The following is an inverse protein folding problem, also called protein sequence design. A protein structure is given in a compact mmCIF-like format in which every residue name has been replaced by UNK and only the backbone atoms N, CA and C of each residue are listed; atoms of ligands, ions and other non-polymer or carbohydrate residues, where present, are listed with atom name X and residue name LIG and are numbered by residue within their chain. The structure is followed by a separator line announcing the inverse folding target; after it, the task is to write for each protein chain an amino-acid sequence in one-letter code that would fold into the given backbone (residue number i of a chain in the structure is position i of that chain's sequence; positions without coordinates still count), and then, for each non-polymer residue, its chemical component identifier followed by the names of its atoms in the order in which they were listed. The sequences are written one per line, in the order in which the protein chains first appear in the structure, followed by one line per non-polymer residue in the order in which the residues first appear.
data_IF_981328079642
#
_entry.id   IF_981328079642
#
_cell.length_a   1.000
_cell.length_b   1.000
_cell.length_c   1.000
_cell.angle_alpha   90.00
_cell.angle_beta   90.00
_cell.angle_gamma   90.00
#
_symmetry.space_group_name_H-M   'P 1'
#
loop_
_entity.id
_entity.type
_entity.pdbx_description
1 polymer ?
#
# COMPACT_ATOMS: atom_id res chain seq x y z
N UNK A 1 1.52 10.06 -6.97
CA UNK A 1 0.66 10.21 -8.32
C UNK A 1 -0.48 10.39 -7.77
N UNK A 2 -1.08 11.77 -8.59
CA UNK A 2 -2.62 12.14 -8.74
C UNK A 2 -3.23 10.82 -9.19
N UNK A 3 -4.55 11.27 -9.30
CA UNK A 3 -5.72 9.86 -9.79
C UNK A 3 -5.54 10.15 -11.16
N UNK A 4 -5.42 10.76 -11.96
CA UNK A 4 -5.41 10.66 -13.53
C UNK A 4 -3.83 9.69 -13.70
N UNK A 5 -3.30 9.87 -13.01
CA UNK A 5 -2.25 9.03 -13.26
C UNK A 5 -1.84 7.63 -12.48
N UNK A 6 -2.64 7.61 -11.24
CA UNK A 6 -3.25 6.15 -11.14
C UNK A 6 -4.48 5.37 -12.83
N UNK A 7 -5.24 6.21 -12.37
CA UNK A 7 -6.22 5.94 -14.02
C UNK A 7 -5.92 5.21 -15.05
N UNK A 8 -4.79 5.90 -15.44
CA UNK A 8 -3.61 6.03 -16.60
C UNK A 8 -2.79 4.45 -16.14
N UNK A 9 -2.19 4.20 -15.14
CA UNK A 9 -1.46 3.38 -14.74
C UNK A 9 -2.06 1.85 -15.00
N UNK A 10 -2.91 2.44 -14.21
CA UNK A 10 -4.26 1.06 -14.19
C UNK A 10 -4.60 0.79 -15.47
N UNK A 11 -4.99 1.36 -16.44
CA UNK A 11 -5.40 0.97 -17.62
C UNK A 11 -4.21 0.45 -18.59
N UNK A 12 -3.04 0.71 -18.52
CA UNK A 12 -1.84 0.22 -18.71
C UNK A 12 -2.22 -1.53 -18.30
N UNK A 13 -1.79 -1.51 -16.69
CA UNK A 13 -1.78 -2.95 -16.23
C UNK A 13 -2.93 -3.26 -16.30
N UNK A 14 -4.39 -2.87 -16.85
CA UNK A 14 -5.19 -4.10 -17.47
C UNK A 14 -5.13 -4.33 -19.15
N UNK A 15 -4.52 -4.48 -19.85
CA UNK A 15 -4.12 -4.08 -21.03
C UNK A 15 -2.92 -5.30 -21.19
N UNK A 16 -2.06 -5.40 -19.77
CA UNK A 16 -1.45 -6.70 -19.87
C UNK A 16 -2.17 -7.71 -19.65
N UNK A 17 -1.31 -9.21 -20.25
CA UNK A 17 -1.62 -10.20 -19.99
C UNK A 17 -1.79 -10.71 -18.30
N UNK A 18 -2.12 -12.08 -18.29
CA UNK A 18 -1.90 -12.43 -16.96
C UNK A 18 -0.38 -12.84 -16.30
N UNK A 19 0.42 -13.58 -17.16
CA UNK A 19 1.73 -13.82 -17.05
C UNK A 19 2.68 -12.27 -17.14
N UNK A 20 2.24 -11.38 -17.85
CA UNK A 20 2.96 -9.75 -17.56
C UNK A 20 2.68 -9.19 -16.07
N UNK A 21 1.43 -8.99 -15.55
CA UNK A 21 0.44 -8.86 -14.68
C UNK A 21 1.96 -9.67 -13.25
N UNK A 22 2.05 -11.03 -13.51
CA UNK A 22 2.51 -11.81 -12.54
C UNK A 22 4.09 -11.70 -12.58
N UNK A 23 4.53 -11.27 -13.44
CA UNK A 23 5.86 -10.74 -13.97
C UNK A 23 6.31 -9.63 -13.40
N UNK A 24 5.34 -8.42 -13.42
CA UNK A 24 5.64 -7.13 -12.55
C UNK A 24 5.21 -7.03 -11.40
N UNK A 25 4.56 -7.99 -10.85
CA UNK A 25 4.52 -8.28 -9.50
C UNK A 25 5.41 -8.94 -8.27
N UNK A 26 6.59 -9.64 -9.60
CA UNK A 26 7.31 -10.30 -8.65
C UNK A 26 8.54 -9.64 -8.91
N UNK A 27 8.59 -8.53 -9.64
CA UNK A 27 9.73 -7.63 -9.79
C UNK A 27 9.60 -6.65 -8.47
N UNK A 28 8.01 -6.35 -8.18
CA UNK A 28 7.98 -5.02 -7.23
C UNK A 28 8.16 -5.79 -5.59
N UNK A 29 7.57 -7.19 -5.99
CA UNK A 29 8.05 -7.92 -4.27
C UNK A 29 9.43 -7.92 -4.26
N UNK A 30 10.56 -8.12 -5.22
CA UNK A 30 12.04 -7.98 -4.95
C UNK A 30 12.20 -6.29 -4.37
N UNK A 31 11.43 -5.22 -4.90
CA UNK A 31 11.82 -3.94 -4.68
C UNK A 31 11.10 -3.99 -3.26
N UNK A 32 10.31 -4.51 -2.63
CA UNK A 32 9.57 -4.31 -1.41
C UNK A 32 10.60 -5.51 -0.29
N UNK A 33 10.95 -6.94 -0.95
CA UNK A 33 11.94 -6.84 0.27
C UNK A 33 13.86 -7.19 0.06
N UNK A 34 13.73 -5.57 0.70
CA UNK A 34 14.98 -4.77 0.89
C UNK A 34 15.61 -3.83 -0.06
N UNK A 35 15.15 -3.54 -1.24
CA UNK A 35 16.00 -3.08 -2.29
C UNK A 35 14.95 -1.73 -2.09
N UNK A 36 13.78 -1.08 -2.05
CA UNK A 36 13.21 0.05 -1.59
C UNK A 36 12.41 0.34 -0.29
N UNK A 37 12.16 -0.69 0.22
CA UNK A 37 11.34 -0.99 1.67
C UNK A 37 12.40 -1.95 2.27
N UNK A 38 11.70 -2.28 3.84
CA UNK A 38 12.38 -3.21 4.57
C UNK A 38 12.07 -4.39 4.18
N UNK A 39 13.22 -5.56 4.65
CA UNK A 39 12.97 -6.82 4.41
C UNK A 39 11.63 -7.38 4.58
N UNK A 40 11.13 -8.27 3.85
CA UNK A 40 9.18 -8.83 4.42
C UNK A 40 9.89 -9.47 5.56
N UNK A 41 10.88 -10.17 5.63
CA UNK A 41 10.99 -10.84 6.98
C UNK A 41 11.08 -10.29 8.15
N UNK A 42 11.02 -9.03 8.35
CA UNK A 42 11.46 -7.72 9.43
C UNK A 42 9.90 -7.77 9.79
N UNK A 43 8.61 -7.38 8.87
CA UNK A 43 7.78 -7.55 8.89
C UNK A 43 7.18 -7.96 10.00
N UNK A 44 5.85 -7.37 10.81
CA UNK A 44 5.20 -7.90 11.71
C UNK A 44 4.15 -9.17 10.97
N UNK A 45 4.02 -9.94 11.92
CA UNK A 45 3.01 -11.39 10.95
C UNK A 45 1.42 -10.61 10.43
N UNK A 46 1.25 -10.06 11.24
CA UNK A 46 -0.33 -9.84 10.56
C UNK A 46 -0.32 -8.59 9.31
N UNK A 47 0.57 -7.21 9.38
CA UNK A 47 1.16 -7.18 8.15
C UNK A 47 1.44 -8.26 6.76
N UNK A 48 2.45 -8.99 7.25
CA UNK A 48 2.46 -9.87 6.23
C UNK A 48 1.63 -10.56 6.22
N UNK A 49 0.38 -10.76 6.02
CA UNK A 49 -0.40 -11.64 6.15
C UNK A 49 -1.60 -11.26 5.37
N UNK A 50 -1.69 -9.74 5.77
CA UNK A 50 -2.47 -8.86 5.15
C UNK A 50 -2.03 -8.68 3.65
N UNK A 51 -0.83 -8.15 3.28
CA UNK A 51 0.15 -8.15 2.39
C UNK A 51 0.14 -8.96 1.08
N UNK A 52 -0.12 -11.05 1.38
CA UNK A 52 0.13 -11.33 0.53
C UNK A 52 -1.71 -12.26 0.27
N UNK A 53 -2.53 -11.10 1.11
CA UNK A 53 -4.03 -11.69 0.99
C UNK A 53 -4.63 -10.99 -0.31
N UNK A 54 -3.71 -10.67 -1.15
CA UNK A 54 -4.70 -9.62 -2.66
C UNK A 54 -5.65 -11.11 -3.04
N UNK A 55 -6.69 -9.82 -3.47
CA UNK A 55 -7.24 -8.82 -3.61
C UNK A 55 -7.65 -8.32 -1.82
N UNK A 56 -7.26 -6.67 -2.03
CA UNK A 56 -7.25 -5.91 -0.70
C UNK A 56 -8.72 -6.06 -0.59
N UNK A 57 -9.39 -6.16 0.60
CA UNK A 57 -10.82 -5.23 1.43
C UNK A 57 -10.24 -4.24 1.63
N UNK A 58 -11.51 -3.12 1.96
CA UNK A 58 -11.10 -1.59 2.46
C UNK A 58 -10.29 -1.60 3.96
N UNK A 59 -10.74 -2.36 4.64
CA UNK A 59 -9.70 -2.20 6.26
C UNK A 59 -7.99 -2.80 5.61
N UNK A 60 -8.21 -3.55 5.04
CA UNK A 60 -6.64 -4.28 4.57
C UNK A 60 -5.72 -3.51 3.74
N UNK A 61 -6.51 -2.50 3.12
CA UNK A 61 -6.29 -1.30 1.92
C UNK A 61 -5.86 -0.19 2.78
N UNK A 62 -6.64 -0.03 4.04
CA UNK A 62 -6.10 1.28 4.44
C UNK A 62 -4.86 1.01 5.79
N UNK A 63 -5.16 -0.55 6.30
CA UNK A 63 -3.89 -0.67 7.26
C UNK A 63 -2.21 -1.14 6.58
N UNK A 64 -2.53 -1.38 5.00
CA UNK A 64 -1.37 -1.51 4.07
C UNK A 64 -1.01 -0.07 4.07
N UNK A 65 -2.02 0.49 3.28
CA UNK A 65 -1.20 1.94 3.07
C UNK A 65 -0.63 2.79 3.97
N UNK A 66 -1.42 2.72 5.75
CA UNK A 66 -0.40 3.74 6.60
C UNK A 66 0.34 2.42 6.80
N UNK A 67 0.90 1.35 6.74
CA UNK A 67 1.87 0.71 6.74
C UNK A 67 3.15 1.43 6.21
N UNK A 68 2.80 1.22 4.83
CA UNK A 68 3.71 1.62 4.10
C UNK A 68 4.07 3.20 4.10
N UNK A 69 3.06 3.70 4.04
CA UNK A 69 3.49 5.58 3.69
C UNK A 69 4.40 5.99 5.27
N UNK A 70 3.57 5.17 6.70
CA UNK A 70 4.11 5.64 8.19
C UNK A 70 5.68 5.01 7.90
N UNK A 71 6.36 3.74 7.31
CA UNK A 71 7.59 3.37 7.60
C UNK A 71 8.17 4.15 6.26
N UNK A 72 8.09 4.86 5.43
CA UNK A 72 8.64 5.98 4.29
C UNK A 72 9.01 5.39 3.11
N UNK A 73 8.33 4.10 2.64
CA UNK A 73 7.82 2.95 1.36
C UNK A 73 7.40 4.31 0.01
N UNK A 74 8.29 4.27 -1.01
CA UNK A 74 7.78 5.08 -2.03
C UNK A 74 6.57 4.49 -2.62
N UNK A 75 5.76 6.11 -2.45
CA UNK A 75 4.37 5.87 -2.74
C UNK A 75 3.99 5.03 -4.46
N UNK A 76 5.12 5.44 -4.90
CA UNK A 76 5.02 4.75 -6.14
C UNK A 76 4.70 3.48 -6.46
N UNK A 77 5.73 2.32 -5.25
CA UNK A 77 5.68 1.22 -4.91
C UNK A 77 4.53 0.55 -4.43
N UNK A 78 4.28 1.24 -3.23
CA UNK A 78 3.08 0.62 -2.97
C UNK A 78 1.76 0.63 -3.56
N UNK A 79 1.36 2.30 -4.55
CA UNK A 79 0.52 2.56 -5.19
C UNK A 79 0.29 1.36 -6.33
N UNK A 80 1.40 1.02 -7.28
CA UNK A 80 1.48 0.29 -8.21
C UNK A 80 1.23 -0.87 -7.70
N UNK A 81 1.94 -0.92 -6.49
CA UNK A 81 1.60 -2.95 -6.22
C UNK A 81 -0.03 -3.04 -6.06
N UNK A 82 -0.79 -1.76 -5.26
CA UNK A 82 -2.47 -2.35 -5.09
C UNK A 82 -3.18 -2.49 -6.69
N UNK A 83 -2.64 -1.07 -7.43
CA UNK A 83 -3.34 -1.07 -8.70
C UNK A 83 -3.19 -2.31 -9.11
N UNK A 84 -1.94 -3.10 -9.04
CA UNK A 84 -2.19 -4.51 -9.87
C UNK A 84 -3.17 -5.51 -9.36
N UNK A 85 -2.86 -5.42 -7.64
CA UNK A 85 -3.71 -6.37 -6.95
C UNK A 85 -5.52 -6.16 -7.23
N UNK A 86 -5.86 -4.98 -8.09
CA UNK A 86 -7.34 -5.17 -8.20
C UNK A 86 -6.96 -5.16 -9.84
N UNK A 87 -6.44 -5.80 -10.79
CA UNK A 87 -6.80 -5.48 -12.16
C UNK A 87 -7.56 -6.70 -12.82
N UNK A 88 -7.91 -7.75 -11.65
CA UNK A 88 -9.52 -8.63 -12.47
C UNK A 88 -10.31 -8.14 -11.33
N UNK A 89 -10.27 -7.07 -10.77
CA UNK A 89 -11.28 -6.83 -9.65
C UNK A 89 -12.54 -5.85 -10.12
N UNK A 90 -13.96 -6.58 -10.53
CA UNK A 90 -14.90 -5.76 -10.90
C UNK A 90 -15.20 -4.19 -10.62
N UNK A 91 -14.99 -3.99 -9.02
CA UNK A 91 -14.88 -2.88 -8.50
C UNK A 91 -14.24 -1.96 -8.45
N UNK A 92 -12.91 -2.27 -9.57
CA UNK A 92 -11.58 -1.91 -9.35
C UNK A 92 -11.69 0.15 -9.20
N UNK A 93 -13.08 0.43 -10.40
CA UNK A 93 -13.09 1.98 -9.91
C UNK A 93 -13.26 2.42 -8.73
N UNK A 94 -13.53 1.31 -7.59
CA UNK A 94 -13.33 2.07 -6.04
C UNK A 94 -12.61 1.74 -5.46
N UNK A 95 -11.51 0.69 -5.97
CA UNK A 95 -10.70 0.56 -5.21
C UNK A 95 -9.43 2.16 -5.97
N UNK A 96 -9.66 2.28 -7.03
CA UNK A 96 -8.78 3.60 -7.23
C UNK A 96 -8.99 4.80 -6.54
N UNK A 97 -10.07 5.25 -6.32
CA UNK A 97 -10.84 6.17 -5.85
C UNK A 97 -10.72 6.31 -4.51
N UNK A 98 -10.55 4.96 -3.98
CA UNK A 98 -10.02 4.57 -2.62
C UNK A 98 -8.36 4.99 -2.18
N UNK A 99 -7.77 4.30 -3.07
CA UNK A 99 -6.09 5.03 -2.53
C UNK A 99 -6.31 6.48 -3.09
N UNK A 100 -6.61 6.80 -3.80
CA UNK A 100 -6.83 8.49 -3.86
C UNK A 100 -7.15 9.42 -2.91
N UNK A 101 -8.37 8.79 -2.68
CA UNK A 101 -9.26 9.32 -0.98
C UNK A 101 -8.02 9.30 0.08
N UNK A 102 -7.35 7.93 0.25
CA UNK A 102 -6.04 7.98 1.36
C UNK A 102 -5.37 9.02 1.18
N UNK A 103 -4.53 9.02 -0.17
CA UNK A 103 -3.76 9.80 -0.56
C UNK A 103 -3.58 11.14 -0.46
N UNK A 104 -4.46 11.76 -0.65
CA UNK A 104 -5.37 13.16 -0.28
C UNK A 104 -5.65 13.89 1.10
N UNK A 105 -6.14 12.54 1.59
CA UNK A 105 -6.44 12.56 3.31
C UNK A 105 -5.18 12.71 4.50
N UNK A 106 -3.97 11.68 3.67
CA UNK A 106 -3.03 11.57 4.84
C UNK A 106 -2.72 12.90 5.71
N UNK A 107 -2.41 14.07 5.19
CA UNK A 107 -1.88 14.98 5.61
C UNK A 107 -2.74 15.69 6.58
N UNK A 108 -4.25 15.52 5.93
CA UNK A 108 -5.05 16.31 7.09
C UNK A 108 -5.78 14.93 8.36
N UNK A 109 -5.13 13.95 8.48
CA UNK A 109 -5.69 12.98 9.29
C UNK A 109 -4.00 12.24 10.02
N UNK A 110 -3.14 13.45 10.29
CA UNK A 110 -1.68 12.97 10.33
C UNK A 110 -1.60 12.75 11.78
N UNK A 111 -2.56 13.22 12.46
CA UNK A 111 -2.47 13.46 14.11
C UNK A 111 -3.90 12.31 14.56
N UNK A 112 -4.18 11.06 13.58
CA UNK A 112 -5.49 10.72 14.03
C UNK A 112 -5.27 9.28 13.40
N UNK A 113 -4.82 8.85 12.46
CA UNK A 113 -4.16 7.74 11.69
C UNK A 113 -2.96 7.04 12.03
N UNK A 114 -2.65 6.04 12.57
CA UNK A 114 -1.45 5.61 13.03
C UNK A 114 -1.04 4.37 12.02
N UNK A 115 0.15 3.77 12.10
CA UNK A 115 0.25 2.82 11.32
C UNK A 115 1.60 1.88 12.74
N UNK A 116 2.00 0.48 12.51
CA UNK A 116 3.11 0.08 13.07
C UNK A 116 4.26 0.50 12.61
N UNK A 117 5.04 1.07 13.84
CA UNK A 117 6.48 0.97 12.74
C UNK A 117 7.33 0.38 13.27
N UNK A 118 7.95 -0.05 12.03
CA UNK A 118 9.07 -1.60 12.45
C UNK A 118 9.98 -0.91 12.96
N UNK A 119 10.99 -0.07 13.26
CA UNK A 119 12.23 0.13 14.03
C UNK A 119 11.97 0.19 15.14
N UNK A 120 10.64 1.16 15.92
CA UNK A 120 10.10 1.72 17.24
C UNK A 120 9.50 0.61 17.94
N UNK A 121 8.68 -0.49 16.94
CA UNK A 121 7.87 -1.98 17.22
C UNK A 121 6.45 -1.36 17.70
N UNK A 122 6.33 -0.12 17.55
CA UNK A 122 5.17 0.40 18.32
C UNK A 122 3.88 1.31 17.25
N UNK A 123 3.06 1.29 17.74
CA UNK A 123 2.21 2.22 16.64
C UNK A 123 2.52 3.62 16.91
N UNK A 124 2.70 4.18 15.69
CA UNK A 124 2.76 5.82 15.95
C UNK A 124 1.43 6.59 14.81
N UNK A 125 1.50 7.59 15.12
CA UNK A 125 0.61 8.47 13.86
C UNK A 125 1.53 9.53 13.36
N UNK A 126 1.13 9.09 12.00
CA UNK A 126 1.51 9.50 11.22
C UNK A 126 2.45 10.64 10.73
N UNK A 127 2.13 11.74 11.46
CA UNK A 127 2.96 12.70 11.95
C UNK A 127 4.49 12.45 13.01
N UNK A 128 4.48 11.20 13.03
CA UNK A 128 5.79 10.34 14.04
C UNK A 128 5.50 10.19 15.33
N UNK A 129 4.48 11.21 16.29
CA UNK A 129 4.20 10.98 17.74
C UNK A 129 3.52 9.64 17.56
N UNK A 130 3.92 8.67 19.14
CA UNK A 130 3.36 7.88 19.97
C UNK A 130 2.14 8.02 19.95
N UNK A 131 2.10 6.36 19.40
CA UNK A 131 0.02 6.30 20.14
C UNK A 131 -0.23 6.24 21.62
N UNK A 132 -0.25 7.53 22.40
CA UNK A 132 -0.57 6.92 23.57
C UNK A 132 -2.32 6.13 23.44
N UNK A 133 -2.14 4.87 23.87
CA UNK A 133 -3.29 4.43 24.44
C UNK A 133 -3.79 4.82 25.30
N UNK A 134 -5.06 5.55 25.15
CA UNK A 134 -6.18 5.44 26.17
C UNK A 134 -6.77 4.68 26.63
#
# INVERSE_FOLDING_TARGET
MELEEMLSHFRKLKALTKSEVKRKRSNMLKEFDGDCFFKIALWPKFIRRKFFSSPYGDCDTLILYLFFSGNGCPPMLYLAWFLSSHVKNPRWKKRIYQLDWLFKNEFFHRDKWFYFDIYETKYLYINGNKRIKR
#
